data_IF_971049493262
#
_entry.id   IF_971049493262
#
_cell.length_a   1.000
_cell.length_b   1.000
_cell.length_c   1.000
_cell.angle_alpha   90.00
_cell.angle_beta   90.00
_cell.angle_gamma   90.00
#
_symmetry.space_group_name_H-M   'P 1'
#
loop_
_entity.id
_entity.type
_entity.pdbx_description
1 polymer ?
#
# COMPACT_ATOMS: atom_id res chain seq x y z
N UNK A 1 -50.26 -15.24 -11.82
CA UNK A 1 -49.57 -13.80 -12.07
C UNK A 1 -48.26 -13.84 -11.58
N UNK A 2 -47.45 -14.01 -12.32
CA UNK A 2 -45.80 -14.09 -11.92
C UNK A 2 -45.18 -12.48 -12.15
N UNK A 3 -44.17 -12.15 -11.08
CA UNK A 3 -43.47 -11.09 -10.70
C UNK A 3 -42.47 -10.86 -11.62
N UNK A 4 -42.75 -9.93 -12.24
CA UNK A 4 -42.00 -9.01 -13.38
C UNK A 4 -40.94 -8.94 -12.67
N UNK A 5 -39.52 -9.55 -12.92
CA UNK A 5 -38.03 -8.80 -12.64
C UNK A 5 -37.66 -7.83 -13.41
N UNK A 6 -38.04 -6.80 -12.59
CA UNK A 6 -37.12 -5.59 -13.18
C UNK A 6 -35.99 -5.59 -13.49
N UNK A 7 -35.19 -5.86 -14.22
CA UNK A 7 -33.76 -5.95 -14.91
C UNK A 7 -33.08 -4.51 -14.26
N UNK A 8 -31.96 -4.69 -13.37
CA UNK A 8 -31.41 -3.62 -13.09
C UNK A 8 -31.18 -2.60 -14.34
N UNK A 9 -31.30 -1.57 -14.14
CA UNK A 9 -31.03 -0.19 -15.19
C UNK A 9 -29.45 -0.30 -14.61
N UNK A 10 -29.01 0.41 -16.14
CA UNK A 10 -27.90 0.45 -15.91
C UNK A 10 -27.33 1.44 -14.93
N UNK A 11 -26.06 0.63 -13.92
CA UNK A 11 -26.17 1.53 -13.00
C UNK A 11 -24.80 2.47 -13.48
N UNK A 12 -25.33 4.13 -13.36
CA UNK A 12 -24.71 4.91 -13.57
C UNK A 12 -23.33 4.96 -12.87
N UNK A 13 -21.97 4.23 -13.55
CA UNK A 13 -20.51 4.16 -12.82
C UNK A 13 -20.27 5.68 -12.07
N UNK A 14 -20.89 5.67 -10.73
CA UNK A 14 -20.53 6.75 -10.04
C UNK A 14 -19.16 6.03 -9.70
N UNK A 15 -18.09 6.38 -10.04
CA UNK A 15 -16.67 5.95 -9.73
C UNK A 15 -16.59 6.54 -7.81
N UNK A 16 -16.98 6.00 -7.06
CA UNK A 16 -17.22 6.59 -5.97
C UNK A 16 -15.78 6.62 -5.47
N UNK A 17 -14.95 7.56 -5.78
CA UNK A 17 -13.46 7.35 -5.04
C UNK A 17 -13.32 7.28 -3.60
N UNK A 18 -14.08 7.52 -2.43
CA UNK A 18 -14.41 6.96 -1.35
C UNK A 18 -14.66 5.82 -1.24
N UNK A 19 -14.27 4.57 -2.75
CA UNK A 19 -14.46 3.23 -2.45
C UNK A 19 -13.81 2.35 -2.56
N UNK A 20 -12.54 3.45 -3.35
CA UNK A 20 -11.07 3.02 -3.55
C UNK A 20 -10.12 3.17 -2.85
N UNK A 21 -10.48 3.65 -1.80
CA UNK A 21 -9.12 3.94 -0.66
C UNK A 21 -8.15 3.02 -0.61
N UNK A 22 -8.53 1.87 -0.85
CA UNK A 22 -7.98 0.34 -0.97
C UNK A 22 -6.94 0.22 -1.97
N UNK A 23 -7.54 1.36 -3.07
CA UNK A 23 -6.30 1.32 -4.21
C UNK A 23 -5.13 1.86 -3.89
N UNK A 24 -3.37 1.74 -3.63
CA UNK A 24 -2.43 2.66 -3.52
C UNK A 24 -2.48 3.56 -4.01
N UNK A 25 -2.76 3.88 -5.50
CA UNK A 25 -3.07 5.05 -5.89
C UNK A 25 -3.65 6.09 -5.49
N UNK A 26 -4.76 5.52 -5.28
CA UNK A 26 -6.12 6.52 -4.40
C UNK A 26 -5.76 7.03 -3.01
N UNK A 27 -4.98 5.66 -2.32
CA UNK A 27 -5.04 6.47 -0.73
C UNK A 27 -3.55 7.08 -0.79
N UNK A 28 -2.55 7.12 -1.74
CA UNK A 28 -1.54 8.04 -1.88
C UNK A 28 -1.33 9.58 -2.55
N UNK A 29 -2.70 9.81 -3.34
CA UNK A 29 -3.07 10.82 -4.11
C UNK A 29 -4.27 11.51 -3.10
N UNK A 30 -4.82 10.89 -2.04
CA UNK A 30 -5.83 11.39 -1.47
C UNK A 30 -5.35 11.61 0.37
N UNK A 31 -5.74 12.97 0.59
CA UNK A 31 -5.26 12.91 1.96
C UNK A 31 -4.55 13.67 2.64
N UNK A 32 -3.63 13.40 3.70
CA UNK A 32 -2.58 13.91 4.91
C UNK A 32 -1.24 13.93 3.68
N UNK A 33 -1.18 12.37 3.26
CA UNK A 33 0.27 12.11 2.49
C UNK A 33 0.19 12.39 1.02
N UNK A 34 -0.36 12.42 0.79
CA UNK A 34 0.03 13.87 -0.52
C UNK A 34 0.44 15.03 -0.25
N UNK A 35 0.22 16.08 0.93
CA UNK A 35 0.79 17.19 1.22
C UNK A 35 2.41 16.96 1.35
N UNK A 36 2.51 15.77 2.51
CA UNK A 36 4.14 15.02 3.01
C UNK A 36 4.87 15.03 1.76
N UNK A 37 4.13 14.07 0.76
CA UNK A 37 4.96 13.71 -0.29
C UNK A 37 5.26 15.31 -1.06
N UNK A 38 4.49 16.05 -1.08
CA UNK A 38 4.75 17.34 -1.70
C UNK A 38 5.93 18.06 -1.03
N UNK A 39 5.35 18.28 0.16
CA UNK A 39 6.51 18.57 0.72
C UNK A 39 8.65 17.96 1.11
N UNK A 40 8.32 16.43 1.42
CA UNK A 40 9.58 15.90 0.87
C UNK A 40 9.66 16.47 -0.52
N UNK A 41 9.69 16.27 -1.42
CA UNK A 41 9.89 16.75 -2.99
C UNK A 41 10.41 18.43 -2.89
N UNK A 42 9.39 19.53 -2.23
CA UNK A 42 10.25 20.54 -1.98
C UNK A 42 12.10 20.05 -1.36
N UNK A 43 11.87 19.48 -0.18
CA UNK A 43 12.65 19.38 1.02
C UNK A 43 14.15 18.59 0.01
N UNK A 44 13.77 17.57 -0.70
CA UNK A 44 14.85 16.90 -1.29
C UNK A 44 15.38 17.46 -2.88
N UNK A 45 14.46 18.59 -3.53
CA UNK A 45 14.88 19.27 -4.46
C UNK A 45 15.81 20.26 -3.85
N UNK A 46 15.42 21.42 -2.99
CA UNK A 46 16.35 21.95 -2.47
C UNK A 46 17.68 21.46 -2.17
N UNK A 47 17.78 20.48 -1.24
CA UNK A 47 19.03 19.88 -0.88
C UNK A 47 19.35 19.46 -2.26
N UNK A 48 19.34 18.95 -3.22
CA UNK A 48 19.71 18.35 -4.35
C UNK A 48 20.50 20.28 -5.09
N UNK A 49 20.11 20.88 -5.18
CA UNK A 49 19.68 22.18 -5.37
C UNK A 49 21.19 23.29 -4.58
N UNK A 50 21.51 22.71 -3.60
CA UNK A 50 22.28 22.75 -2.43
C UNK A 50 23.49 22.29 -2.93
N UNK A 51 23.34 20.89 -2.67
CA UNK A 51 25.03 20.12 -3.35
C UNK A 51 25.54 20.06 -4.58
N UNK A 52 24.54 20.19 -5.89
CA UNK A 52 25.02 19.61 -6.77
C UNK A 52 25.41 20.97 -7.87
N UNK A 53 25.19 22.10 -7.23
CA UNK A 53 25.08 23.91 -8.07
C UNK A 53 24.84 23.78 -9.81
N UNK A 54 24.94 22.63 -10.31
CA UNK A 54 24.07 22.73 -11.40
C UNK A 54 22.96 22.34 -11.90
N UNK A 55 22.04 22.76 -12.69
CA UNK A 55 20.53 22.99 -12.57
C UNK A 55 20.48 21.22 -13.36
N UNK A 56 21.00 20.77 -14.18
CA UNK A 56 20.29 19.53 -15.16
C UNK A 56 20.61 18.23 -13.58
N UNK A 57 21.79 17.55 -13.06
CA UNK A 57 22.04 17.03 -12.04
C UNK A 57 21.79 17.14 -11.23
N UNK A 58 21.01 18.57 -10.99
CA UNK A 58 20.40 18.96 -9.23
C UNK A 58 19.08 18.28 -9.98
N UNK A 59 17.99 18.41 -10.88
CA UNK A 59 17.07 17.73 -10.93
C UNK A 59 16.91 16.52 -10.96
N UNK A 60 17.94 15.91 -11.90
CA UNK A 60 18.26 14.59 -11.66
C UNK A 60 17.83 14.17 -10.55
N UNK A 61 19.20 14.62 -9.22
CA UNK A 61 19.17 13.73 -7.80
C UNK A 61 17.74 13.89 -7.31
N UNK A 62 17.14 15.42 -7.36
CA UNK A 62 16.38 15.69 -7.03
C UNK A 62 15.04 14.78 -6.98
N UNK A 63 14.62 14.63 -8.54
CA UNK A 63 14.05 13.63 -9.09
C UNK A 63 14.04 11.91 -8.41
N UNK A 64 15.31 11.68 -8.34
CA UNK A 64 15.85 10.43 -7.46
C UNK A 64 15.36 10.05 -5.94
N UNK A 65 15.97 10.85 -5.39
CA UNK A 65 15.49 11.20 -3.98
C UNK A 65 14.11 11.16 -3.76
N UNK A 66 13.58 11.65 -4.53
CA UNK A 66 11.78 11.95 -4.19
C UNK A 66 11.11 10.59 -4.59
N UNK A 67 11.15 10.15 -6.10
CA UNK A 67 11.14 8.88 -6.30
C UNK A 67 11.48 7.44 -4.83
N UNK A 68 12.58 7.80 -4.64
CA UNK A 68 13.21 7.25 -3.57
C UNK A 68 12.36 6.98 -2.30
N UNK A 69 11.71 8.06 -1.54
CA UNK A 69 11.12 8.60 -0.90
C UNK A 69 9.13 8.06 -0.69
N UNK A 70 8.60 8.09 -2.31
CA UNK A 70 8.33 7.78 -2.53
C UNK A 70 7.93 6.27 -2.56
N UNK A 71 8.83 5.26 -2.81
CA UNK A 71 8.98 3.96 -3.21
C UNK A 71 9.34 3.66 -1.81
N UNK A 72 10.19 3.94 -0.57
CA UNK A 72 10.11 3.70 0.46
C UNK A 72 8.58 3.70 1.08
N UNK A 73 7.81 4.69 1.06
CA UNK A 73 6.68 4.86 1.37
C UNK A 73 5.69 3.83 1.19
N UNK A 74 5.79 3.27 0.47
CA UNK A 74 4.81 2.14 -0.23
C UNK A 74 5.38 0.74 -0.25
N UNK A 75 6.56 0.84 0.05
CA UNK A 75 6.81 -0.43 0.88
C UNK A 75 7.42 -0.60 1.98
N UNK A 76 6.88 0.71 3.39
CA UNK A 76 6.94 0.26 4.68
C UNK A 76 5.53 0.85 4.92
N UNK A 77 4.71 0.91 4.28
CA UNK A 77 3.15 1.34 4.58
C UNK A 77 2.12 0.27 5.36
N UNK A 78 2.56 -1.15 4.23
CA UNK A 78 1.70 -2.17 4.65
C UNK A 78 2.17 -2.54 6.30
N UNK A 79 3.34 -2.13 6.88
CA UNK A 79 3.96 -2.72 7.62
C UNK A 79 4.16 -1.61 8.88
N UNK A 80 3.79 -0.46 8.59
CA UNK A 80 3.86 0.64 9.51
C UNK A 80 2.51 0.60 10.78
N UNK A 81 1.28 -0.27 10.48
CA UNK A 81 0.24 -0.35 11.43
C UNK A 81 0.21 -2.27 11.37
N UNK A 82 -0.38 -3.00 12.54
CA UNK A 82 -0.37 -4.33 13.12
C UNK A 82 -2.01 -4.66 11.83
N UNK A 83 -1.36 -5.30 10.82
CA UNK A 83 -2.57 -6.45 10.14
C UNK A 83 -3.27 -7.32 10.67
N UNK A 84 -5.04 -7.49 10.27
CA UNK A 84 -5.78 -8.39 10.75
C UNK A 84 -5.15 -9.12 9.65
N UNK A 85 -5.22 -10.47 10.67
CA UNK A 85 -4.98 -12.06 9.73
C UNK A 85 -6.65 -12.50 10.19
N UNK A 86 -6.98 -13.51 9.10
CA UNK A 86 -7.79 -14.19 8.89
C UNK A 86 -7.94 -15.31 8.53
N UNK A 87 -8.44 -16.18 9.12
CA UNK A 87 -8.11 -17.84 8.67
C UNK A 87 -9.48 -18.24 8.00
N UNK A 88 -10.07 -18.89 6.94
CA UNK A 88 -10.46 -19.04 6.30
C UNK A 88 -10.85 -21.24 6.02
N UNK A 89 -11.47 -21.69 6.22
CA UNK A 89 -11.81 -23.31 5.90
C UNK A 89 -11.44 -22.91 4.31
N UNK A 90 -10.74 -24.65 4.34
CA UNK A 90 -10.77 -24.66 2.73
C UNK A 90 -11.48 -24.68 1.62
N UNK A 91 -12.87 -25.41 2.19
CA UNK A 91 -14.02 -25.28 1.55
C UNK A 91 -14.55 -23.81 1.30
N UNK A 92 -13.97 -22.95 1.82
CA UNK A 92 -14.82 -21.45 1.71
C UNK A 92 -13.87 -20.93 0.75
N UNK A 93 -13.20 -21.00 0.37
CA UNK A 93 -11.94 -19.73 -0.31
C UNK A 93 -11.20 -19.10 0.57
N UNK A 94 -10.68 -17.89 -0.15
CA UNK A 94 -9.90 -16.98 0.68
C UNK A 94 -11.37 -16.00 0.81
N UNK A 95 -11.43 -15.45 1.84
CA UNK A 95 -12.15 -14.47 2.31
C UNK A 95 -12.53 -13.50 1.45
N UNK A 96 -13.96 -12.93 1.03
CA UNK A 96 -13.82 -11.73 -0.47
C UNK A 96 -13.57 -10.67 0.86
N UNK A 97 -12.37 -9.76 0.88
CA UNK A 97 -12.31 -8.80 1.51
C UNK A 97 -12.57 -7.70 0.39
N UNK A 98 -13.45 -7.15 -0.22
CA UNK A 98 -13.84 -6.03 -0.92
C UNK A 98 -13.59 -5.08 -0.24
N UNK A 99 -12.51 -4.14 -0.53
CA UNK A 99 -12.32 -2.68 0.17
C UNK A 99 -11.14 -2.52 1.33
N UNK A 100 -10.35 -3.25 1.01
CA UNK A 100 -9.05 -4.28 1.87
C UNK A 100 -7.55 -3.49 0.84
N UNK A 101 -6.98 -3.06 1.97
CA UNK A 101 -5.40 -3.10 1.67
C UNK A 101 -4.79 -4.57 1.95
N UNK A 102 -4.49 -5.60 0.49
CA UNK A 102 -3.72 -6.88 0.86
C UNK A 102 -2.58 -6.73 1.49
N UNK A 103 -2.20 -7.39 2.13
CA UNK A 103 -0.36 -7.29 2.99
C UNK A 103 -0.09 -8.73 2.35
N UNK A 104 -0.55 -9.79 2.80
CA UNK A 104 -0.21 -11.48 2.52
C UNK A 104 -1.66 -12.19 2.25
N UNK A 105 -0.87 -13.23 2.07
CA UNK A 105 -2.13 -14.45 1.51
C UNK A 105 -1.57 -15.76 1.59
N UNK A 106 -2.14 -16.80 2.08
CA UNK A 106 -0.83 -18.23 1.86
C UNK A 106 -2.46 -19.33 2.33
N UNK A 107 -1.46 -20.35 2.79
CA UNK A 107 -2.19 -21.73 3.48
C UNK A 107 -1.77 -22.02 4.77
N UNK A 108 -2.49 -22.15 5.56
CA UNK A 108 -2.35 -22.61 6.91
C UNK A 108 -2.48 -24.28 6.92
N UNK A 109 -1.18 -24.63 7.19
CA UNK A 109 -1.13 -26.11 8.00
C UNK A 109 -1.55 -26.77 9.51
N UNK A 110 -2.05 -27.64 9.31
CA UNK A 110 -2.27 -28.15 10.84
C UNK A 110 -1.55 -27.63 11.78
N UNK A 111 -0.29 -27.68 12.10
CA UNK A 111 0.64 -27.45 12.80
C UNK A 111 0.66 -26.03 13.26
N UNK A 112 -0.25 -24.85 12.77
CA UNK A 112 -0.27 -23.50 12.70
C UNK A 112 1.02 -22.96 11.64
N UNK A 113 1.74 -23.71 10.64
CA UNK A 113 2.38 -23.04 9.79
C UNK A 113 1.97 -22.55 8.59
N UNK A 114 2.69 -21.23 8.16
CA UNK A 114 2.70 -20.52 6.69
C UNK A 114 3.39 -21.15 5.42
N UNK A 115 2.00 -21.36 4.67
CA UNK A 115 3.05 -22.24 3.19
C UNK A 115 2.26 -21.05 2.56
N UNK A 116 3.68 -21.12 1.20
CA UNK A 116 2.89 -19.87 0.01
C UNK A 116 1.81 -20.95 -0.32
N UNK A 117 1.51 -19.97 -1.08
CA UNK A 117 0.23 -20.40 -1.84
C UNK A 117 0.32 -21.47 -3.11
N UNK A 118 -0.10 -21.86 -3.31
CA UNK A 118 0.37 -22.64 -4.78
C UNK A 118 -0.67 -21.60 -5.87
N UNK A 119 0.03 -21.84 -6.89
CA UNK A 119 -0.68 -20.95 -8.08
C UNK A 119 -2.21 -21.57 -8.42
N UNK A 120 -3.14 -20.82 -7.83
CA UNK A 120 -4.93 -21.26 -7.94
C UNK A 120 -5.46 -20.33 -9.55
N UNK A 121 -4.53 -19.29 -9.50
CA UNK A 121 -5.11 -18.34 -10.69
C UNK A 121 -5.93 -19.19 -12.03
N UNK A 122 -5.12 -20.07 -12.01
CA UNK A 122 -5.82 -21.28 -13.50
C UNK A 122 -6.77 -21.96 -13.26
N UNK A 123 -6.95 -22.40 -11.44
CA UNK A 123 -7.30 -23.62 -11.23
C UNK A 123 -9.10 -22.98 -10.66
N UNK A 124 -10.01 -23.82 -11.15
CA UNK A 124 -11.21 -23.95 -10.11
C UNK A 124 -10.96 -23.68 -8.47
N UNK A 125 -11.71 -23.00 -7.62
CA UNK A 125 -11.91 -22.92 -5.98
C UNK A 125 -11.89 -24.40 -6.05
N UNK A 126 -12.79 -25.55 -6.28
CA UNK A 126 -12.81 -26.84 -6.12
C UNK A 126 -10.57 -27.34 -6.12
N UNK A 127 -10.65 -27.46 -7.40
CA UNK A 127 -9.24 -27.79 -7.35
C UNK A 127 -7.90 -27.14 -6.74
N UNK A 128 -8.28 -26.00 -6.50
CA UNK A 128 -7.37 -25.35 -5.33
C UNK A 128 -7.25 -25.62 -4.00
N UNK A 129 -8.44 -26.16 -4.02
CA UNK A 129 -9.14 -27.13 -2.38
C UNK A 129 -8.08 -27.94 -2.56
N UNK A 130 -8.24 -28.92 -3.30
CA UNK A 130 -7.61 -29.82 -3.38
C UNK A 130 -6.26 -29.84 -3.59
N UNK A 131 -5.88 -29.18 -4.12
CA UNK A 131 -4.49 -28.26 -4.18
C UNK A 131 -3.66 -28.57 -3.02
N UNK A 132 -4.51 -27.91 -2.43
CA UNK A 132 -3.94 -27.50 -0.84
C UNK A 132 -3.94 -28.27 -0.07
N UNK A 133 -5.04 -28.93 -0.28
CA UNK A 133 -4.58 -30.19 1.00
C UNK A 133 -3.86 -31.09 0.61
N UNK A 134 -3.74 -31.54 -0.74
CA UNK A 134 -2.00 -32.29 -0.82
C UNK A 134 -1.16 -31.80 -0.53
N UNK A 135 -1.17 -30.11 -0.28
CA UNK A 135 0.16 -29.69 1.02
C UNK A 135 0.01 -29.96 2.48
N UNK A 136 -1.04 -30.56 3.03
CA UNK A 136 -1.37 -30.88 4.13
C UNK A 136 -1.95 -29.16 5.01
N UNK A 137 -2.61 -28.62 4.08
CA UNK A 137 -3.14 -27.45 4.13
C UNK A 137 -4.48 -27.68 5.14
N UNK A 138 -5.05 -26.88 6.00
CA UNK A 138 -6.53 -26.78 6.50
C UNK A 138 -6.71 -25.67 6.64
N UNK A 139 -6.33 -24.74 6.03
CA UNK A 139 -7.17 -23.40 5.61
C UNK A 139 -6.35 -22.59 5.09
N UNK A 140 -6.96 -21.32 4.26
CA UNK A 140 -6.04 -20.17 4.02
C UNK A 140 -6.17 -18.99 5.00
N UNK A 141 -5.28 -18.23 5.04
CA UNK A 141 -4.69 -16.86 5.61
C UNK A 141 -5.16 -15.73 4.98
N UNK A 142 -5.18 -15.01 5.06
CA UNK A 142 -5.45 -13.55 4.05
C UNK A 142 -5.47 -12.88 5.73
N UNK A 143 -4.08 -12.13 5.09
CA UNK A 143 -3.74 -10.56 5.99
C UNK A 143 -3.83 -9.34 5.49
N UNK A 144 -4.71 -8.46 6.15
CA UNK A 144 -5.43 -7.22 5.35
C UNK A 144 -5.34 -6.31 6.32
N UNK A 145 -5.51 -4.61 5.29
CA UNK A 145 -5.72 -3.83 6.29
C UNK A 145 -7.36 -3.39 6.54
N UNK A 146 -8.74 -3.21 7.40
CA UNK A 146 -9.46 -2.81 7.30
C UNK A 146 -10.15 -1.57 6.78
N UNK A 147 -10.80 -0.94 6.44
CA UNK A 147 -10.37 0.90 6.70
C UNK A 147 -10.87 1.08 7.68
N UNK A 148 -11.00 1.36 8.98
CA UNK A 148 -10.48 1.34 10.04
C UNK A 148 -8.87 1.73 10.25
N UNK A 149 -8.66 0.76 9.33
CA UNK A 149 -6.88 1.23 9.56
C UNK A 149 -6.26 2.48 8.32
N UNK A 150 -7.37 3.07 7.89
CA UNK A 150 -7.04 4.26 6.74
C UNK A 150 -6.12 5.12 7.43
N UNK A 151 -7.00 6.42 8.45
CA UNK A 151 -6.43 6.66 9.22
C UNK A 151 -5.25 6.91 9.98
N UNK A 152 -4.88 5.81 10.22
CA UNK A 152 -3.87 5.01 11.34
C UNK A 152 -2.48 5.10 10.03
N UNK A 153 -2.84 4.33 9.27
CA UNK A 153 -1.79 4.31 7.98
C UNK A 153 -1.73 5.47 7.34
N UNK A 154 -2.90 6.66 7.43
CA UNK A 154 -2.19 7.59 6.76
C UNK A 154 -1.35 8.43 7.45
N UNK A 155 -1.60 8.66 8.75
CA UNK A 155 -0.97 9.62 9.92
C UNK A 155 0.46 8.84 9.76
N UNK A 156 0.66 7.49 10.17
CA UNK A 156 2.28 6.85 10.56
C UNK A 156 2.94 7.15 9.28
N UNK A 157 2.41 7.16 8.24
CA UNK A 157 3.50 7.14 7.32
C UNK A 157 3.67 8.82 6.79
N UNK A 158 2.68 9.16 6.61
CA UNK A 158 2.73 11.17 6.29
C UNK A 158 3.71 11.64 7.62
N UNK A 159 3.85 10.87 9.11
CA UNK A 159 5.12 11.11 9.97
C UNK A 159 6.30 10.91 9.15
N UNK A 160 6.42 9.84 9.16
CA UNK A 160 7.30 8.99 8.46
C UNK A 160 8.12 9.92 7.22
N UNK A 161 6.92 10.37 6.28
CA UNK A 161 7.86 11.00 4.92
C UNK A 161 8.09 12.88 5.65
N UNK A 162 7.33 12.99 6.31
CA UNK A 162 7.86 14.27 6.97
C UNK A 162 8.92 14.53 7.67
N UNK A 163 9.13 13.61 8.67
CA UNK A 163 10.85 13.37 8.98
C UNK A 163 11.26 13.24 8.02
N UNK A 164 11.62 12.55 7.21
CA UNK A 164 12.86 12.46 5.90
C UNK A 164 12.83 13.81 5.14
N UNK A 165 11.47 14.42 5.47
CA UNK A 165 11.82 16.10 4.63
C UNK A 165 12.57 16.97 6.05
N UNK A 166 11.65 16.75 6.63
CA UNK A 166 12.91 17.37 7.98
C UNK A 166 14.43 17.02 8.18
N UNK A 167 14.59 16.49 7.60
CA UNK A 167 16.04 15.38 7.99
C UNK A 167 16.94 16.32 6.53
N UNK A 168 16.35 16.07 5.23
CA UNK A 168 16.41 16.59 4.06
C UNK A 168 16.73 18.26 4.43
N UNK A 169 15.72 18.52 4.67
CA UNK A 169 15.87 20.52 5.12
C UNK A 169 16.95 20.61 5.94
N UNK A 170 17.16 19.94 7.07
CA UNK A 170 18.05 20.06 8.05
C UNK A 170 19.65 19.90 7.55
N UNK A 171 19.77 19.30 6.66
CA UNK A 171 21.04 18.33 5.87
C UNK A 171 21.03 19.88 4.59
N UNK A 172 20.32 20.03 4.00
CA UNK A 172 20.21 21.48 3.37
C UNK A 172 21.08 22.77 3.97
N UNK A 173 20.25 23.07 5.14
CA UNK A 173 20.61 24.31 5.98
C UNK A 173 22.14 23.99 6.25
N UNK A 174 22.55 22.60 6.53
CA UNK A 174 23.75 22.54 7.24
C UNK A 174 25.11 22.63 6.30
N UNK A 175 24.49 21.96 4.80
CA UNK A 175 25.27 22.38 4.02
C UNK A 175 25.45 24.12 3.56
N UNK A 176 24.49 24.71 3.33
CA UNK A 176 24.69 26.16 3.42
C UNK A 176 25.36 26.52 4.12
N UNK A 177 24.77 26.69 5.64
CA UNK A 177 26.06 27.17 6.40
C UNK A 177 26.99 27.15 6.51
N UNK A 178 27.62 25.78 5.88
CA UNK A 178 29.33 25.70 6.06
C UNK A 178 30.14 26.18 4.52
N UNK A 179 29.13 26.85 3.91
CA UNK A 179 29.46 27.34 2.69
C UNK A 179 29.82 28.84 2.80
N UNK A 180 28.75 29.11 3.62
CA UNK A 180 28.89 31.03 4.14
C UNK A 180 29.59 31.37 5.13
N UNK A 181 29.68 30.51 5.80
CA UNK A 181 31.46 30.66 6.80
C UNK A 181 32.17 30.37 6.36
#
# INVERSE_FOLDING_TARGET
>A
MAPTRRAPGPGRGRIDSAKSWFDLWTFETNGVLTVALALAGLAAGALAGVVVRRALPALMLGLGLTAGVWTLARLLMPHLWPAVTQVTALGQGYGQHYSTIQVGQGLVTANGGHVPQPVCYALSPADCGTAAEKLGAVGFYSQYHPVSHYWPLQLTTSALVLALAAVATTAAYAVLRRRTA
#
